data_IF_116763027906
#
_entry.id   IF_116763027906
#
_cell.length_a   1.000
_cell.length_b   1.000
_cell.length_c   1.000
_cell.angle_alpha   90.00
_cell.angle_beta   90.00
_cell.angle_gamma   90.00
#
_symmetry.space_group_name_H-M   'P 1'
#
loop_
_entity.id
_entity.type
_entity.pdbx_description
1 polymer ?
#
# COMPACT_ATOMS: atom_id res chain seq x y z
N UNK A 1 23.45 -11.48 3.63
CA UNK A 1 22.25 -11.81 2.75
C UNK A 1 21.67 -10.91 2.26
N UNK A 2 21.20 -10.94 1.36
CA UNK A 2 20.27 -9.83 0.50
C UNK A 2 19.31 -9.63 0.56
N UNK A 3 18.48 -8.09 0.98
CA UNK A 3 17.41 -7.84 1.43
C UNK A 3 16.09 -8.07 0.62
N UNK A 4 16.66 -8.14 -1.28
CA UNK A 4 15.98 -8.82 -1.63
C UNK A 4 15.66 -10.08 -2.29
N UNK A 5 15.75 -11.29 -1.45
CA UNK A 5 15.84 -12.15 -1.13
C UNK A 5 14.06 -12.36 0.02
N UNK A 6 13.57 -11.67 0.53
CA UNK A 6 12.37 -11.75 1.62
C UNK A 6 11.43 -10.82 1.47
N UNK A 7 10.91 -10.05 0.53
CA UNK A 7 10.27 -9.32 -0.02
C UNK A 7 9.97 -9.43 -1.52
N UNK A 8 8.86 -9.94 -1.89
CA UNK A 8 7.86 -9.48 -2.81
C UNK A 8 7.06 -8.27 -3.71
N UNK A 9 7.58 -7.76 -3.91
CA UNK A 9 6.65 -6.31 -4.23
C UNK A 9 6.05 -6.55 -5.97
N UNK A 10 5.30 -5.80 -5.89
CA UNK A 10 3.88 -5.68 -6.41
C UNK A 10 3.18 -4.95 -6.56
N UNK A 11 3.12 -4.68 -8.60
CA UNK A 11 2.28 -3.10 -8.45
C UNK A 11 0.73 -3.42 -8.83
N UNK A 12 -0.12 -3.36 -8.49
CA UNK A 12 -1.61 -3.21 -8.49
C UNK A 12 -2.18 -2.05 -9.52
N UNK A 13 -2.56 -2.41 -11.04
CA UNK A 13 -3.29 -1.49 -11.59
C UNK A 13 -4.66 -1.44 -12.10
N UNK A 14 -5.71 -0.58 -11.54
CA UNK A 14 -7.05 -1.08 -11.65
C UNK A 14 -8.22 0.42 -11.87
N UNK A 15 -8.93 -0.10 -12.47
CA UNK A 15 -9.75 1.22 -12.21
C UNK A 15 -10.44 1.72 -11.50
N UNK A 16 -10.73 2.97 -11.56
CA UNK A 16 -11.34 3.76 -10.39
C UNK A 16 -12.52 3.04 -9.39
N UNK A 17 -13.92 2.28 -10.56
CA UNK A 17 -14.97 1.75 -9.97
C UNK A 17 -14.36 0.58 -9.25
N UNK A 18 -14.11 -0.57 -9.49
CA UNK A 18 -13.58 -2.01 -9.52
C UNK A 18 -12.19 -1.88 -7.75
N UNK A 19 -11.72 -0.04 -7.40
CA UNK A 19 -10.20 -0.01 -6.96
C UNK A 19 -11.07 -0.51 -5.47
N UNK A 20 -12.22 0.03 -5.06
CA UNK A 20 -12.37 0.14 -3.52
C UNK A 20 -12.54 -1.43 -3.29
N UNK A 21 -13.31 -2.61 -4.41
CA UNK A 21 -13.90 -3.21 -3.74
C UNK A 21 -13.05 -4.55 -4.19
N UNK A 22 -12.26 -4.61 -5.17
CA UNK A 22 -11.38 -5.19 -5.36
C UNK A 22 -9.69 -5.22 -4.09
N UNK A 23 -9.56 -4.15 -3.50
CA UNK A 23 -9.00 -3.97 -2.13
C UNK A 23 -9.94 -4.57 -0.61
N UNK A 24 -10.70 -3.97 -0.63
CA UNK A 24 -11.68 -5.06 0.41
C UNK A 24 -11.11 -6.36 0.47
N UNK A 25 -11.42 -7.15 -1.08
CA UNK A 25 -11.48 -8.74 -1.06
C UNK A 25 -10.52 -9.21 -0.69
N UNK A 26 -9.28 -8.08 -1.18
CA UNK A 26 -7.59 -8.41 -0.64
C UNK A 26 -7.69 -8.61 0.64
N UNK A 27 -8.01 -7.79 1.55
CA UNK A 27 -7.67 -7.64 3.07
C UNK A 27 -8.21 -8.86 3.77
N UNK A 28 -9.95 -9.03 3.22
CA UNK A 28 -10.67 -9.76 3.77
C UNK A 28 -10.11 -11.32 3.72
N UNK A 29 -9.56 -11.64 2.26
CA UNK A 29 -9.10 -12.79 1.38
C UNK A 29 -7.81 -13.28 3.01
N UNK A 30 -7.25 -12.24 3.30
CA UNK A 30 -5.67 -12.37 3.71
C UNK A 30 -6.20 -12.42 5.37
N UNK A 31 -7.11 -12.12 5.60
CA UNK A 31 -7.49 -12.27 6.86
C UNK A 31 -8.07 -13.29 7.34
N UNK A 32 -9.21 -13.86 6.42
CA UNK A 32 -9.63 -15.17 5.97
C UNK A 32 -8.41 -16.42 6.64
N UNK A 33 -7.46 -15.70 5.78
CA UNK A 33 -5.84 -16.77 6.64
C UNK A 33 -5.20 -16.11 7.58
N UNK A 34 -5.89 -15.64 8.71
CA UNK A 34 -4.81 -14.97 9.67
C UNK A 34 -3.63 -14.68 9.46
N UNK A 35 -3.68 -14.02 8.42
CA UNK A 35 -2.75 -12.66 8.27
C UNK A 35 -2.77 -12.10 7.99
N UNK A 36 -1.81 -11.27 9.06
CA UNK A 36 -1.60 -9.32 9.26
C UNK A 36 -1.34 -8.64 8.11
N UNK A 37 -2.45 -7.57 7.51
CA UNK A 37 -2.03 -7.07 6.77
C UNK A 37 -2.58 -5.04 7.65
N UNK A 38 -1.32 -4.80 6.88
CA UNK A 38 -0.97 -3.48 7.46
C UNK A 38 -1.39 -2.62 6.15
N UNK A 39 -2.94 -1.47 6.14
CA UNK A 39 -3.39 -0.75 5.14
C UNK A 39 -2.86 0.91 5.08
N UNK A 40 -1.94 1.05 4.41
CA UNK A 40 -1.34 2.84 4.19
C UNK A 40 -2.46 3.74 3.35
N UNK A 41 -3.55 4.08 3.70
CA UNK A 41 -4.03 5.23 2.66
C UNK A 41 -4.74 6.26 3.39
N UNK A 42 -5.33 7.49 2.84
CA UNK A 42 -5.72 8.48 3.11
C UNK A 42 -7.12 8.83 3.43
N UNK A 43 -7.75 7.47 3.14
CA UNK A 43 -9.22 7.32 3.28
C UNK A 43 -9.84 7.49 4.82
N UNK A 44 -10.71 7.76 4.64
CA UNK A 44 -10.91 8.11 6.44
C UNK A 44 -11.58 6.66 6.67
N UNK A 45 -11.74 6.04 7.60
CA UNK A 45 -12.00 4.56 7.93
C UNK A 45 -13.25 4.15 7.63
N UNK A 46 -14.27 5.23 6.89
CA UNK A 46 -16.05 5.48 6.16
C UNK A 46 -16.12 4.44 5.11
N UNK A 47 -14.78 4.20 4.09
CA UNK A 47 -14.36 2.58 3.41
C UNK A 47 -15.20 1.29 4.03
N UNK A 48 -15.15 1.44 5.46
CA UNK A 48 -16.21 0.20 5.89
C UNK A 48 -17.38 0.28 5.72
N UNK A 49 -17.99 1.55 5.43
CA UNK A 49 -19.75 1.60 5.34
C UNK A 49 -20.38 1.52 4.12
N UNK A 50 -18.96 1.66 2.83
CA UNK A 50 -19.35 0.96 1.35
C UNK A 50 -19.24 -0.38 1.07
N UNK A 51 -18.09 -0.75 1.49
CA UNK A 51 -17.81 -2.76 1.71
C UNK A 51 -17.48 -2.24 3.15
N UNK A 52 -18.31 -3.14 3.76
CA UNK A 52 -18.27 -4.02 4.95
C UNK A 52 -16.71 -4.35 5.47
N UNK A 53 -16.18 -3.80 5.82
CA UNK A 53 -14.53 -4.61 6.90
C UNK A 53 -15.32 -4.98 8.10
N UNK A 54 -16.57 -5.13 8.47
CA UNK A 54 -16.90 -5.15 9.75
C UNK A 54 -16.97 -6.39 10.02
N UNK A 55 -16.38 -7.42 9.29
CA UNK A 55 -16.04 -8.82 9.73
C UNK A 55 -15.49 -8.72 11.37
N UNK A 56 -15.67 -9.31 12.69
CA UNK A 56 -15.45 -9.02 13.54
C UNK A 56 -13.94 -9.59 13.46
N UNK A 57 -13.78 -10.55 12.62
CA UNK A 57 -12.46 -11.36 12.60
C UNK A 57 -11.45 -10.57 11.76
N UNK A 58 -12.39 -9.54 10.42
CA UNK A 58 -11.03 -9.09 9.90
C UNK A 58 -10.45 -8.08 10.27
N UNK A 59 -10.79 -7.40 11.76
CA UNK A 59 -10.15 -5.76 12.42
C UNK A 59 -8.87 -6.47 13.56
N UNK A 60 -8.66 -7.50 13.66
CA UNK A 60 -8.10 -8.51 14.33
C UNK A 60 -6.44 -8.60 13.52
N UNK A 61 -6.72 -8.85 12.30
CA UNK A 61 -5.53 -9.20 11.25
C UNK A 61 -5.53 -7.80 10.38
N UNK A 62 -6.03 -6.86 10.28
CA UNK A 62 -6.07 -5.46 9.44
C UNK A 62 -5.75 -4.73 10.52
N UNK A 63 -4.64 -3.56 10.18
CA UNK A 63 -4.26 -2.68 11.01
C UNK A 63 -4.36 -1.04 10.01
N UNK A 64 -4.98 -0.74 10.19
CA UNK A 64 -5.32 0.64 9.38
C UNK A 64 -4.38 1.90 9.15
N UNK A 65 -3.55 2.32 8.90
CA UNK A 65 -2.41 3.65 9.13
C UNK A 65 -3.00 4.68 7.87
N UNK A 66 -3.85 5.78 8.92
CA UNK A 66 -4.50 6.63 7.67
C UNK A 66 -2.89 7.89 7.87
N UNK A 67 -2.95 7.96 6.39
CA UNK A 67 -2.19 8.76 6.02
C UNK A 67 -2.57 10.42 5.96
N UNK A 68 -2.46 11.24 7.33
CA UNK A 68 -2.80 12.59 7.31
C UNK A 68 -1.60 13.31 6.29
N UNK A 69 -0.39 13.34 6.51
CA UNK A 69 1.02 14.13 5.92
C UNK A 69 1.97 12.64 5.83
N UNK A 70 2.65 13.08 5.10
CA UNK A 70 4.07 11.86 4.50
C UNK A 70 4.70 11.87 5.67
N UNK A 71 5.27 13.38 6.02
CA UNK A 71 6.54 13.26 6.75
C UNK A 71 6.11 13.04 8.29
N UNK A 72 5.25 12.61 8.52
CA UNK A 72 5.08 12.34 10.25
C UNK A 72 4.77 11.16 10.08
N UNK A 73 3.87 10.23 8.88
CA UNK A 73 4.16 8.79 8.92
C UNK A 73 4.92 8.21 9.25
N UNK A 74 6.27 8.12 9.29
CA UNK A 74 7.66 7.37 9.97
C UNK A 74 7.54 7.08 11.40
N UNK A 75 7.09 8.60 12.36
CA UNK A 75 6.95 8.40 13.57
C UNK A 75 6.09 7.65 13.93
N UNK A 76 4.55 7.74 13.68
CA UNK A 76 4.11 6.55 13.53
C UNK A 76 3.71 5.26 13.64
N UNK A 77 4.65 4.67 12.17
CA UNK A 77 4.96 3.38 12.16
C UNK A 77 5.72 2.93 13.26
N UNK A 78 6.42 3.77 14.16
CA UNK A 78 7.50 3.77 14.95
C UNK A 78 6.96 3.44 16.96
N UNK A 79 5.38 4.65 16.48
CA UNK A 79 4.82 4.37 17.34
C UNK A 79 3.70 2.88 17.74
N UNK A 80 3.18 3.09 16.02
CA UNK A 80 2.40 1.28 16.46
C UNK A 80 3.36 0.21 17.05
N UNK A 81 4.28 0.47 16.71
CA UNK A 81 5.36 -0.98 16.72
C UNK A 81 5.68 -1.09 18.36
N UNK A 82 6.04 0.39 19.25
CA UNK A 82 6.29 0.34 20.32
C UNK A 82 4.45 -0.18 21.22
N UNK A 83 3.59 0.19 20.52
CA UNK A 83 2.39 0.28 21.81
C UNK A 83 1.83 -1.44 21.46
N UNK A 84 2.35 -2.04 20.49
CA UNK A 84 1.76 -2.99 20.21
C UNK A 84 2.30 -4.67 20.59
N UNK A 85 2.35 -5.44 20.94
CA UNK A 85 2.28 -6.90 21.57
C UNK A 85 2.89 -7.91 19.71
N UNK A 86 1.58 -7.35 19.19
CA UNK A 86 1.38 -7.67 17.74
C UNK A 86 1.22 -7.47 16.65
N UNK A 87 2.12 -6.26 16.43
CA UNK A 87 2.17 -5.63 15.27
C UNK A 87 3.24 -6.68 14.26
N UNK A 88 2.91 -7.52 13.80
CA UNK A 88 3.51 -8.51 12.40
C UNK A 88 2.87 -8.62 10.90
N UNK A 89 2.91 -7.58 10.35
CA UNK A 89 1.93 -7.76 9.08
C UNK A 89 3.02 -8.71 8.10
N UNK A 90 2.27 -9.93 7.48
CA UNK A 90 2.79 -10.47 6.24
C UNK A 90 2.20 -9.61 4.73
N UNK A 91 1.27 -8.54 4.80
CA UNK A 91 1.27 -8.16 3.50
C UNK A 91 0.84 -6.08 4.35
N UNK A 92 1.96 -5.44 3.22
CA UNK A 92 1.63 -4.35 3.57
C UNK A 92 1.18 -3.64 2.31
N UNK A 93 0.07 -2.89 2.21
CA UNK A 93 -0.79 -2.24 1.27
C UNK A 93 -0.76 -0.79 1.34
N UNK A 94 0.04 -0.27 0.12
CA UNK A 94 0.03 0.86 -0.04
C UNK A 94 -0.94 1.71 -1.03
N UNK A 95 -2.30 2.54 -0.67
CA UNK A 95 -3.19 3.34 -1.31
C UNK A 95 -2.58 4.45 -1.61
N UNK A 96 -2.10 3.94 -2.85
CA UNK A 96 -1.06 5.39 -3.40
C UNK A 96 -2.61 6.11 -4.27
N UNK A 97 -2.99 5.12 -4.84
CA UNK A 97 -4.31 5.89 -5.27
C UNK A 97 -5.10 7.23 -4.67
N UNK A 98 -5.80 6.78 -3.16
CA UNK A 98 -6.12 7.46 -2.57
C UNK A 98 -5.14 8.60 -2.01
N UNK A 99 -4.34 8.62 -2.08
CA UNK A 99 -3.02 9.78 -1.03
C UNK A 99 -3.03 10.74 -2.04
N UNK A 100 -2.61 10.29 -3.60
CA UNK A 100 -2.91 10.77 -4.44
C UNK A 100 -4.14 12.12 -5.13
N UNK A 101 -5.50 11.28 -4.84
CA UNK A 101 -6.67 11.82 -4.97
C UNK A 101 -6.94 12.78 -3.70
N UNK A 102 -6.56 11.93 -2.36
CA UNK A 102 -6.40 13.35 -1.24
C UNK A 102 -6.01 14.64 -1.72
N UNK A 103 -4.69 14.15 -2.17
CA UNK A 103 -4.40 15.72 -2.27
C UNK A 103 -4.49 16.73 -2.87
N UNK A 104 -5.24 15.80 -4.20
CA UNK A 104 -6.21 16.34 -5.64
C UNK A 104 -7.27 17.12 -5.12
N UNK A 105 -7.84 16.52 -4.63
CA UNK A 105 -9.00 17.05 -3.57
C UNK A 105 -8.83 18.43 -2.46
N UNK A 106 -7.24 18.53 -2.21
CA UNK A 106 -7.09 19.43 -1.56
C UNK A 106 -7.24 21.30 -2.50
N UNK A 107 -8.12 22.08 -2.11
CA UNK A 107 -8.13 23.36 -2.70
C UNK A 107 -7.09 24.28 -3.49
N UNK A 108 -6.16 24.39 -2.65
CA UNK A 108 -4.27 24.20 -2.34
C UNK A 108 -3.99 23.88 -3.56
N UNK A 109 -4.27 22.73 -3.89
CA UNK A 109 -3.44 21.58 -5.02
C UNK A 109 -4.31 21.54 -6.16
N UNK A 110 -5.36 22.16 -6.22
CA UNK A 110 -6.37 22.52 -7.68
C UNK A 110 -5.66 23.96 -8.28
N UNK A 111 -4.87 24.09 -7.36
CA UNK A 111 -4.08 25.53 -8.07
C UNK A 111 -2.63 25.35 -8.58
N UNK A 112 -2.48 24.12 -8.17
CA UNK A 112 -1.40 23.52 -8.64
C UNK A 112 -0.63 23.68 -10.12
N UNK A 113 0.57 23.81 -10.35
CA UNK A 113 1.07 23.33 -11.94
C UNK A 113 0.81 21.74 -11.81
N UNK A 114 0.89 21.13 -12.94
CA UNK A 114 1.16 19.79 -13.21
C UNK A 114 2.40 19.51 -12.77
N UNK A 115 3.39 20.30 -12.67
CA UNK A 115 4.89 19.62 -12.09
C UNK A 115 4.97 19.64 -10.38
N UNK A 116 3.84 20.30 -10.25
CA UNK A 116 3.64 20.55 -8.21
C UNK A 116 3.42 18.61 -8.28
N UNK A 117 2.04 18.62 -8.59
CA UNK A 117 1.57 17.63 -9.07
C UNK A 117 2.27 16.38 -8.83
N UNK A 118 2.96 16.09 -9.84
CA UNK A 118 3.84 15.02 -10.32
C UNK A 118 4.86 14.65 -9.04
N UNK A 119 5.68 16.33 -8.76
CA UNK A 119 6.76 16.04 -7.75
C UNK A 119 5.76 15.44 -6.22
N UNK A 120 4.35 15.84 -5.93
CA UNK A 120 3.86 15.28 -4.64
C UNK A 120 3.44 13.45 -4.77
N UNK A 121 3.40 13.27 -6.03
CA UNK A 121 3.32 11.54 -6.55
C UNK A 121 4.41 10.85 -6.48
N UNK A 122 5.62 11.45 -6.36
CA UNK A 122 6.76 11.47 -6.29
C UNK A 122 7.23 11.03 -5.17
N UNK A 123 6.73 12.30 -4.33
CA UNK A 123 7.28 12.31 -2.82
C UNK A 123 6.35 11.22 -2.20
N UNK A 124 5.39 10.95 -2.04
CA UNK A 124 4.46 10.02 -2.16
C UNK A 124 5.02 8.13 -2.18
N UNK A 125 5.28 8.77 -3.41
CA UNK A 125 6.01 7.11 -4.25
C UNK A 125 7.63 6.81 -2.88
N UNK A 126 8.05 8.23 -3.07
CA UNK A 126 9.40 7.91 -2.25
C UNK A 126 9.05 7.58 -1.31
N UNK A 127 8.37 7.74 -0.11
CA UNK A 127 8.30 7.54 1.17
C UNK A 127 7.34 6.50 1.55
N UNK A 128 6.71 5.61 0.37
CA UNK A 128 6.42 3.82 0.47
C UNK A 128 7.85 3.82 0.46
N UNK A 129 8.65 3.73 -0.20
CA UNK A 129 10.02 2.70 -0.26
C UNK A 129 10.70 2.95 1.27
N UNK A 130 10.41 4.33 1.92
CA UNK A 130 11.05 4.35 3.33
C UNK A 130 10.20 3.96 4.20
N UNK A 131 9.18 3.79 4.10
CA UNK A 131 8.17 3.09 4.88
C UNK A 131 8.36 1.26 5.05
N UNK A 132 8.79 0.92 3.82
CA UNK A 132 8.99 -0.02 3.50
C UNK A 132 10.24 -0.49 4.21
N UNK A 133 11.24 -0.09 3.97
CA UNK A 133 12.79 -0.07 4.48
C UNK A 133 12.17 -0.26 6.42
N UNK A 134 11.68 0.66 6.78
CA UNK A 134 11.63 1.03 8.04
C UNK A 134 11.26 -0.51 8.63
N UNK A 135 9.55 -0.62 8.37
CA UNK A 135 8.95 -1.83 8.43
C UNK A 135 10.05 -3.09 8.13
N UNK A 136 10.90 -3.66 7.17
CA UNK A 136 11.88 -4.65 6.84
C UNK A 136 12.85 -4.88 7.62
N UNK A 137 13.70 -3.27 7.85
CA UNK A 137 15.05 -3.74 8.67
C UNK A 137 14.16 -4.13 10.05
N UNK A 138 13.16 -3.65 10.54
CA UNK A 138 12.20 -4.09 12.04
C UNK A 138 12.04 -5.56 12.40
N UNK A 139 11.66 -6.04 10.69
CA UNK A 139 10.87 -7.55 10.88
C UNK A 139 12.49 -8.39 10.80
N UNK A 140 13.51 -8.10 9.84
CA UNK A 140 14.48 -8.89 9.75
C UNK A 140 15.54 -9.22 11.19
N UNK A 141 14.87 -8.24 11.69
CA UNK A 141 15.71 -8.22 13.74
C UNK A 141 15.09 -9.35 14.18
N UNK A 142 13.87 -9.24 14.01
CA UNK A 142 12.77 -10.55 14.63
C UNK A 142 12.11 -11.70 14.57
N UNK A 143 12.67 -11.66 12.58
CA UNK A 143 12.13 -13.33 12.32
C UNK A 143 12.50 -14.26 11.20
N UNK A 144 12.90 -12.96 10.32
CA UNK A 144 13.27 -14.01 8.69
C UNK A 144 12.19 -14.02 8.17
N UNK A 145 11.33 -13.75 8.18
CA UNK A 145 9.75 -13.62 7.80
C UNK A 145 9.58 -12.85 6.50
N UNK A 146 9.31 -13.34 5.40
CA UNK A 146 9.25 -12.54 4.21
C UNK A 146 7.74 -12.01 4.47
N UNK A 147 8.16 -10.77 3.90
CA UNK A 147 6.68 -9.44 3.43
C UNK A 147 6.37 -8.99 2.28
N UNK A 148 5.24 -9.45 1.90
CA UNK A 148 4.58 -9.16 0.87
C UNK A 148 4.39 -7.93 0.82
N UNK A 149 4.69 -6.88 -0.29
CA UNK A 149 4.20 -5.57 -0.69
C UNK A 149 3.40 -4.82 -1.82
N UNK A 150 2.09 -4.29 -1.72
CA UNK A 150 1.33 -4.25 -2.46
C UNK A 150 1.33 -2.35 -3.00
N UNK A 151 1.55 -1.55 -3.97
CA UNK A 151 1.65 -0.06 -4.50
C UNK A 151 0.27 -0.90 -5.28
N UNK A 152 -0.93 -0.06 -4.83
CA UNK A 152 -2.18 -0.13 -5.59
C UNK A 152 -2.14 1.50 -6.03
N UNK A 153 -2.35 1.20 -7.83
CA UNK A 153 -2.33 3.07 -8.21
C UNK A 153 -3.51 2.63 -9.28
N UNK A 154 -4.58 3.67 -9.74
CA UNK A 154 -4.99 3.82 -11.02
C UNK A 154 -4.50 3.63 -12.28
N UNK A 155 -5.73 3.24 -12.96
CA UNK A 155 -5.47 2.94 -14.30
C UNK A 155 -5.66 4.15 -15.19
N UNK A 156 -6.44 5.23 -14.61
CA UNK A 156 -6.94 6.75 -14.79
C UNK A 156 -5.95 7.56 -15.16
N UNK A 157 -5.70 8.59 -16.21
CA UNK A 157 -4.50 9.16 -16.14
C UNK A 157 -4.48 10.28 -14.56
N UNK A 158 -3.32 10.12 -14.15
CA UNK A 158 -2.67 10.50 -13.17
C UNK A 158 -2.46 12.23 -14.06
N UNK A 159 -2.03 13.00 -13.57
CA UNK A 159 -1.59 14.59 -13.69
C UNK A 159 0.03 14.19 -13.87
N UNK A 160 -0.02 13.40 -14.89
CA UNK A 160 1.54 12.51 -15.33
C UNK A 160 1.48 12.34 -17.09
N UNK A 161 2.64 12.87 -17.69
CA UNK A 161 3.00 12.27 -18.87
C UNK A 161 3.41 10.46 -18.80
N UNK A 162 2.98 9.48 -20.04
CA UNK A 162 3.56 8.37 -20.16
C UNK A 162 4.86 8.42 -19.75
N UNK A 163 5.89 9.36 -19.86
CA UNK A 163 7.13 9.19 -19.49
C UNK A 163 7.65 9.67 -18.18
N UNK A 164 6.68 10.47 -17.82
CA UNK A 164 7.11 10.64 -16.06
C UNK A 164 6.43 9.45 -15.12
N UNK A 165 5.43 8.90 -16.10
CA UNK A 165 4.89 7.74 -14.96
C UNK A 165 5.91 6.29 -15.26
N UNK A 166 6.80 6.45 -16.67
CA UNK A 166 7.77 5.06 -16.82
C UNK A 166 8.40 5.87 -15.76
N UNK A 167 9.15 6.87 -15.55
CA UNK A 167 10.42 7.23 -14.79
C UNK A 167 10.10 6.79 -13.24
N UNK A 168 8.85 7.32 -13.14
CA UNK A 168 8.59 7.11 -11.52
C UNK A 168 8.72 5.67 -11.33
N UNK A 169 7.85 4.46 -11.93
CA UNK A 169 7.89 3.33 -11.73
C UNK A 169 9.57 3.13 -11.83
N UNK A 170 10.20 3.30 -12.80
CA UNK A 170 11.58 3.14 -12.74
C UNK A 170 12.50 3.24 -11.57
N UNK A 171 12.24 4.18 -11.09
CA UNK A 171 12.93 5.33 -9.73
C UNK A 171 12.43 4.36 -8.76
N UNK A 172 11.53 4.27 -8.31
CA UNK A 172 10.63 3.90 -6.87
C UNK A 172 10.21 2.42 -6.88
N UNK A 173 10.34 1.53 -7.96
CA UNK A 173 9.43 0.37 -8.01
C UNK A 173 9.99 -0.60 -8.80
N UNK A 174 11.13 -0.19 -9.39
CA UNK A 174 12.03 -0.91 -10.49
C UNK A 174 11.80 -2.57 -9.67
N UNK A 175 11.76 -3.45 -10.21
CA UNK A 175 11.51 -4.91 -10.22
C UNK A 175 10.36 -5.37 -9.41
N UNK A 176 9.72 -4.61 -9.37
CA UNK A 176 8.26 -4.84 -9.13
C UNK A 176 7.40 -5.70 -9.52
N UNK A 177 6.41 -6.71 -9.38
CA UNK A 177 5.32 -7.57 -10.41
C UNK A 177 4.45 -6.57 -10.86
N UNK A 178 4.29 -6.31 -12.08
CA UNK A 178 3.04 -5.09 -12.06
C UNK A 178 1.65 -6.58 -12.65
N UNK A 179 0.64 -5.85 -11.99
CA UNK A 179 -0.72 -6.82 -12.12
C UNK A 179 -1.71 -5.86 -12.81
N UNK A 180 -2.56 -6.00 -14.18
CA UNK A 180 -3.48 -5.33 -13.94
C UNK A 180 -5.18 -6.04 -13.63
N UNK A 181 -4.95 -7.63 -13.15
CA UNK A 181 -5.96 -8.86 -13.26
C UNK A 181 -6.12 -8.88 -11.38
N UNK A 182 -6.72 -8.75 -10.67
CA UNK A 182 -7.02 -9.39 -9.33
C UNK A 182 -6.70 -10.47 -9.20
N UNK A 183 -7.67 -11.20 -9.93
CA UNK A 183 -7.86 -13.14 -9.32
C UNK A 183 -5.87 -13.16 -9.55
N UNK A 184 -5.13 -12.43 -10.22
CA UNK A 184 -3.83 -13.23 -10.70
C UNK A 184 -2.93 -12.68 -9.84
N UNK A 185 -2.95 -11.42 -9.26
CA UNK A 185 -2.64 -11.02 -8.62
C UNK A 185 -3.02 -11.59 -6.76
N UNK A 186 -4.17 -11.90 -6.45
CA UNK A 186 -4.47 -12.75 -5.46
C UNK A 186 -3.70 -13.71 -5.61
N UNK A 187 -4.00 -14.48 -6.39
CA UNK A 187 -3.14 -15.97 -6.10
C UNK A 187 -1.92 -16.25 -6.35
N UNK A 188 -0.91 -15.03 -6.87
CA UNK A 188 0.36 -14.96 -6.52
C UNK A 188 0.74 -14.39 -5.56
N UNK A 189 0.28 -13.90 -4.98
CA UNK A 189 0.78 -13.22 -3.07
C UNK A 189 0.35 -14.41 -2.56
N UNK A 190 -0.87 -15.19 -2.79
CA UNK A 190 -1.33 -16.10 -1.72
C UNK A 190 -0.09 -17.87 -1.98
N UNK A 191 0.50 -18.03 -3.48
CA UNK A 191 1.81 -18.58 -3.19
C UNK A 191 2.62 -18.54 -2.94
N UNK A 192 3.05 -17.10 -2.98
CA UNK A 192 4.44 -16.61 -2.35
C UNK A 192 4.19 -16.89 -0.75
N UNK A 193 3.48 -16.96 -0.08
CA UNK A 193 2.76 -17.03 1.21
C UNK A 193 2.93 -18.69 1.76
N UNK A 194 2.63 -19.57 0.98
CA UNK A 194 2.93 -20.55 0.75
C UNK A 194 1.07 -21.18 1.24
N UNK A 195 0.60 -20.45 0.31
CA UNK A 195 -1.28 -21.47 0.38
C UNK A 195 -1.79 -21.54 -1.29
N UNK A 196 -1.07 -22.76 -1.55
CA UNK A 196 -1.45 -23.24 -2.92
C UNK A 196 -3.06 -24.09 -2.81
#
# INVERSE_FOLDING_TARGET
MNLSNCINNYIYLTGTEDYALNLAKLCERFAAKEKGVLLITSRQQGMAKRYSLDSKNCNKYLTFLQLVDVESTPHRLLELQDNAESFDPDLIVFDLQSLVLDALLRPVMQQCSTDKMVRQIAKCSASFVNYREILANLHVQKAGKSIDTIVVMSQEPYPMSPAQFKLLIGLYFHGNECHTNFAKLSSRILATQGFA
#
